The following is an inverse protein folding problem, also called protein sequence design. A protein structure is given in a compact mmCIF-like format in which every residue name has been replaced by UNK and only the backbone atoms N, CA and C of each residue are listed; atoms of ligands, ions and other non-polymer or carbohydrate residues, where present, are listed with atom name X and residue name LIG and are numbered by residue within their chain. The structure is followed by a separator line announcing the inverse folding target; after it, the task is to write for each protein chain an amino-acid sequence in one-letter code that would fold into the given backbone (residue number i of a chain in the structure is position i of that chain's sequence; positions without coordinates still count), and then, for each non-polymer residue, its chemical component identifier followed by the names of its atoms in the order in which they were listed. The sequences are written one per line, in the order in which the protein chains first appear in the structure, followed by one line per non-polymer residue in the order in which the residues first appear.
data_IF_215730448352
#
_entry.id   IF_215730448352
#
_cell.length_a   1.000
_cell.length_b   1.000
_cell.length_c   1.000
_cell.angle_alpha   90.00
_cell.angle_beta   90.00
_cell.angle_gamma   90.00
#
_symmetry.space_group_name_H-M   'P 1'
#
loop_
_entity.id
_entity.type
_entity.pdbx_description
1 polymer ?
#
# COMPACT_ATOMS: atom_id res chain seq x y z
N UNK A 1 18.19 -19.18 22.32
CA UNK A 1 18.99 -18.03 21.36
C UNK A 1 17.40 -16.99 20.81
N UNK A 2 17.91 -16.04 21.83
CA UNK A 2 17.08 -14.70 21.61
C UNK A 2 16.90 -14.11 20.74
N UNK A 3 16.12 -13.89 19.61
CA UNK A 3 16.06 -13.06 18.48
C UNK A 3 15.79 -11.29 18.88
N UNK A 4 16.17 -11.63 19.18
CA UNK A 4 16.62 -9.77 19.90
C UNK A 4 17.73 -9.18 19.00
N UNK A 5 17.35 -8.71 17.79
CA UNK A 5 18.47 -7.53 16.95
C UNK A 5 19.74 -7.11 18.18
N UNK A 6 20.94 -7.81 17.34
CA UNK A 6 22.36 -7.13 18.56
C UNK A 6 21.88 -5.92 18.92
N UNK A 7 22.53 -5.39 19.94
CA UNK A 7 22.93 -4.02 19.93
C UNK A 7 23.59 -2.99 19.04
N UNK A 8 24.59 -3.99 18.38
CA UNK A 8 25.68 -3.44 17.36
C UNK A 8 25.39 -3.69 15.71
N UNK A 9 25.78 -3.08 15.14
CA UNK A 9 25.36 -3.84 13.57
C UNK A 9 26.90 -4.34 13.11
N UNK A 10 27.71 -4.98 14.26
CA UNK A 10 29.01 -5.76 14.06
C UNK A 10 28.93 -6.77 14.38
N UNK A 11 27.77 -7.00 15.71
CA UNK A 11 27.96 -8.23 16.23
C UNK A 11 26.92 -8.73 15.53
N UNK A 12 26.58 -8.49 14.07
CA UNK A 12 25.50 -9.38 13.37
C UNK A 12 26.81 -10.12 12.76
N UNK A 13 27.86 -9.50 12.60
CA UNK A 13 28.83 -10.36 11.78
C UNK A 13 29.68 -10.89 12.26
N UNK A 14 30.67 -10.45 13.24
CA UNK A 14 31.39 -11.08 14.31
C UNK A 14 31.02 -12.44 15.04
N UNK A 15 32.21 -13.42 15.55
CA UNK A 15 33.11 -13.50 14.75
C UNK A 15 33.00 -13.94 13.31
N UNK A 16 33.50 -13.05 12.19
CA UNK A 16 33.46 -13.91 10.64
C UNK A 16 33.65 -14.71 10.42
N UNK A 17 34.82 -16.03 11.19
CA UNK A 17 34.88 -17.37 10.86
C UNK A 17 32.98 -18.45 10.93
N UNK A 18 32.66 -17.84 11.91
CA UNK A 18 31.21 -18.33 12.21
C UNK A 18 30.15 -17.73 11.36
N UNK A 19 30.08 -16.69 10.81
CA UNK A 19 29.48 -15.59 10.25
C UNK A 19 29.05 -15.49 8.97
N UNK A 20 30.58 -15.64 8.50
CA UNK A 20 30.77 -15.87 6.75
C UNK A 20 29.63 -16.11 6.08
N UNK A 21 28.78 -17.19 6.44
CA UNK A 21 27.25 -17.47 5.42
C UNK A 21 26.35 -15.99 5.69
N UNK A 22 26.49 -15.23 6.70
CA UNK A 22 25.78 -14.04 6.30
C UNK A 22 26.43 -12.55 5.72
N UNK A 23 27.62 -12.88 5.59
CA UNK A 23 28.19 -11.50 4.74
C UNK A 23 27.55 -12.35 2.79
N UNK A 24 27.81 -14.08 2.74
CA UNK A 24 27.47 -14.33 1.70
C UNK A 24 26.09 -14.37 1.08
N UNK A 25 25.01 -14.53 2.09
CA UNK A 25 23.24 -14.23 1.84
C UNK A 25 23.16 -12.46 1.73
N UNK A 26 24.30 -11.79 2.42
CA UNK A 26 24.05 -10.43 2.38
C UNK A 26 24.20 -9.83 0.96
N UNK A 27 25.70 -9.99 0.57
CA UNK A 27 26.14 -9.89 -1.02
C UNK A 27 25.41 -10.76 -2.18
N UNK A 28 24.44 -11.70 -1.88
CA UNK A 28 23.69 -12.12 -2.58
C UNK A 28 22.14 -11.00 -2.96
N UNK A 29 21.92 -11.47 -1.87
CA UNK A 29 21.02 -9.93 -1.74
C UNK A 29 20.78 -9.00 -2.27
N UNK A 30 22.04 -8.27 -2.05
CA UNK A 30 22.30 -7.03 -2.69
C UNK A 30 22.29 -7.40 -4.38
N UNK A 31 22.75 -8.05 -4.97
CA UNK A 31 23.26 -8.10 -6.29
C UNK A 31 21.70 -9.05 -6.78
N UNK A 32 20.59 -9.52 -5.92
CA UNK A 32 19.07 -9.76 -6.30
C UNK A 32 18.75 -8.27 -6.50
N UNK A 33 18.61 -7.36 -5.33
CA UNK A 33 18.13 -5.77 -5.55
C UNK A 33 18.66 -5.34 -6.88
N UNK A 34 19.92 -5.05 -6.97
CA UNK A 34 20.45 -4.71 -8.26
C UNK A 34 19.68 -5.04 -9.72
N UNK A 35 19.78 -6.20 -9.52
CA UNK A 35 19.18 -7.34 -11.05
C UNK A 35 17.33 -7.06 -10.99
N UNK A 36 16.78 -6.74 -9.70
CA UNK A 36 15.30 -6.21 -9.73
C UNK A 36 14.97 -5.01 -9.74
N UNK A 37 16.20 -3.98 -10.00
CA UNK A 37 15.78 -2.56 -10.29
C UNK A 37 16.37 -2.57 -11.63
N UNK A 38 17.21 -2.98 -12.18
CA UNK A 38 18.09 -3.17 -13.64
C UNK A 38 16.19 -3.63 -14.23
N UNK A 39 15.90 -4.92 -14.07
CA UNK A 39 14.33 -5.12 -14.74
C UNK A 39 13.41 -4.41 -14.49
N UNK A 40 12.84 -3.65 -13.28
CA UNK A 40 11.72 -2.70 -13.09
C UNK A 40 11.76 -1.51 -13.83
N UNK A 41 13.30 -1.13 -13.85
CA UNK A 41 13.88 0.18 -15.44
C UNK A 41 13.48 -0.36 -16.39
N UNK A 42 14.16 -1.69 -16.95
CA UNK A 42 14.12 -1.89 -18.17
C UNK A 42 12.28 -2.00 -18.94
N UNK A 43 11.47 -2.39 -18.11
CA UNK A 43 10.55 -3.40 -18.12
C UNK A 43 9.67 -1.69 -18.47
N UNK A 44 9.98 -0.78 -17.80
CA UNK A 44 9.42 0.66 -17.59
C UNK A 44 9.33 1.30 -18.73
N UNK A 45 10.77 1.53 -18.98
CA UNK A 45 10.81 1.60 -20.00
C UNK A 45 10.74 1.34 -21.41
N UNK A 46 9.96 0.17 -21.60
CA UNK A 46 9.30 -0.93 -22.42
C UNK A 46 8.29 0.17 -22.77
N UNK A 47 7.46 0.03 -21.67
CA UNK A 47 5.74 0.07 -21.97
C UNK A 47 5.91 1.53 -22.01
N UNK A 48 6.84 2.77 -21.42
CA UNK A 48 6.75 4.27 -22.24
C UNK A 48 7.10 3.85 -23.36
N UNK A 49 7.81 3.49 -23.98
CA UNK A 49 8.13 3.39 -25.12
C UNK A 49 6.98 2.52 -26.32
N UNK A 50 6.12 1.54 -25.82
CA UNK A 50 5.03 1.16 -26.23
C UNK A 50 3.76 2.30 -26.24
N UNK A 51 4.01 2.71 -25.45
CA UNK A 51 2.51 3.40 -25.38
C UNK A 51 2.93 4.54 -26.26
N UNK A 52 4.54 5.76 -26.36
CA UNK A 52 4.78 6.26 -26.68
C UNK A 52 4.31 6.24 -28.62
N UNK A 53 4.84 5.06 -28.98
CA UNK A 53 4.74 4.40 -30.45
C UNK A 53 3.36 3.87 -30.68
N UNK A 54 2.31 3.66 -29.69
CA UNK A 54 0.94 3.71 -29.91
C UNK A 54 0.14 4.81 -30.14
N UNK A 55 0.49 5.48 -29.18
CA UNK A 55 -0.05 7.17 -29.33
C UNK A 55 0.47 7.85 -30.45
N UNK A 56 1.67 7.79 -31.06
CA UNK A 56 1.69 8.56 -32.18
C UNK A 56 1.61 7.32 -33.33
N UNK A 57 1.51 6.67 -33.51
CA UNK A 57 0.62 5.82 -34.46
C UNK A 57 -0.76 5.94 -34.61
N UNK A 58 -1.35 6.07 -33.27
CA UNK A 58 -3.06 6.13 -33.63
C UNK A 58 -3.27 7.68 -34.00
N UNK A 59 -2.26 8.45 -33.66
CA UNK A 59 -2.32 10.07 -33.94
C UNK A 59 -2.10 10.06 -35.95
N UNK A 60 -1.24 9.52 -35.81
CA UNK A 60 -1.02 9.51 -37.16
C UNK A 60 -2.21 9.20 -38.29
N UNK A 61 -3.18 7.98 -37.95
CA UNK A 61 -3.77 7.50 -38.27
C UNK A 61 -5.22 8.09 -38.22
N UNK A 62 -5.63 8.98 -37.43
CA UNK A 62 -6.42 9.66 -36.85
C UNK A 62 -6.35 11.06 -38.08
N UNK A 63 -5.14 11.19 -37.87
CA UNK A 63 -4.76 12.69 -39.06
C UNK A 63 -5.32 12.07 -40.21
N UNK A 64 -4.90 11.01 -40.58
CA UNK A 64 -5.12 10.97 -42.48
C UNK A 64 -6.78 10.61 -42.23
N UNK A 65 -7.32 10.17 -41.50
CA UNK A 65 -8.65 9.99 -41.52
C UNK A 65 -9.26 11.74 -41.90
N UNK A 66 -8.76 12.27 -40.79
CA UNK A 66 -9.05 13.86 -41.03
C UNK A 66 -8.98 14.30 -42.27
N UNK A 67 -8.51 13.88 -43.44
CA UNK A 67 -8.15 14.05 -44.57
C UNK A 67 -9.35 13.82 -45.44
N UNK A 68 -9.67 12.78 -45.26
CA UNK A 68 -11.02 12.18 -45.67
C UNK A 68 -12.69 12.53 -45.24
N UNK A 69 -12.84 13.33 -44.13
CA UNK A 69 -13.80 13.93 -43.72
C UNK A 69 -14.68 14.45 -44.71
N UNK A 70 -15.68 14.53 -45.13
CA UNK A 70 -16.92 15.48 -46.20
C UNK A 70 -16.99 16.56 -45.56
N UNK A 71 -16.75 17.91 -46.43
CA UNK A 71 -16.81 19.05 -46.58
C UNK A 71 -18.28 19.72 -45.86
N UNK A 72 -19.09 18.59 -46.28
CA UNK A 72 -20.47 18.96 -45.86
C UNK A 72 -20.93 18.31 -44.38
N UNK A 73 -20.24 17.66 -43.86
CA UNK A 73 -20.50 16.83 -42.03
C UNK A 73 -18.90 17.00 -41.23
N UNK A 74 -18.83 18.43 -40.68
CA UNK A 74 -17.86 19.22 -40.13
C UNK A 74 -18.37 18.69 -38.50
N UNK A 75 -19.15 17.82 -38.11
CA UNK A 75 -19.16 16.96 -36.66
C UNK A 75 -18.40 16.19 -36.88
N UNK A 76 -17.89 15.24 -37.83
CA UNK A 76 -16.85 14.18 -37.88
C UNK A 76 -15.71 14.64 -37.78
N UNK A 77 -14.86 15.53 -38.57
CA UNK A 77 -13.67 15.98 -38.40
C UNK A 77 -13.97 16.93 -36.65
N UNK A 78 -14.75 17.70 -35.97
CA UNK A 78 -14.74 17.60 -34.87
C UNK A 78 -14.52 16.32 -33.38
N UNK A 79 -15.04 15.42 -34.23
CA UNK A 79 -15.30 14.08 -33.40
C UNK A 79 -14.17 13.61 -33.19
N UNK A 80 -13.17 13.49 -34.45
CA UNK A 80 -11.80 12.74 -34.47
C UNK A 80 -10.41 14.14 -33.97
N UNK A 81 -10.92 15.25 -34.14
CA UNK A 81 -10.14 16.12 -33.51
C UNK A 81 -10.36 15.98 -31.86
N UNK A 82 -11.70 15.71 -31.89
CA UNK A 82 -11.92 15.67 -29.92
C UNK A 82 -11.42 14.33 -29.63
N UNK A 83 -10.94 13.43 -30.33
CA UNK A 83 -10.58 11.94 -30.03
C UNK A 83 -8.71 12.27 -29.90
N UNK A 84 -7.75 13.03 -31.19
CA UNK A 84 -6.75 13.38 -30.99
C UNK A 84 -6.34 13.93 -29.69
N UNK A 85 -7.14 15.10 -29.41
CA UNK A 85 -6.96 15.67 -28.00
C UNK A 85 -7.02 14.19 -27.21
N UNK A 86 -7.75 13.67 -26.84
CA UNK A 86 -7.86 12.57 -25.82
C UNK A 86 -6.61 11.70 -25.89
N UNK A 87 -6.78 11.18 -26.32
CA UNK A 87 -5.29 10.44 -26.60
C UNK A 87 -4.14 10.94 -26.51
N UNK A 88 -3.90 11.89 -27.04
CA UNK A 88 -2.66 13.33 -26.10
C UNK A 88 -2.78 13.47 -25.19
N UNK A 89 -3.42 13.61 -24.38
CA UNK A 89 -4.07 13.62 -22.71
C UNK A 89 -4.08 12.84 -21.96
N UNK A 90 -3.65 11.31 -22.69
CA UNK A 90 -3.81 10.21 -21.98
C UNK A 90 -2.32 9.75 -21.30
N UNK A 91 -2.55 9.34 -20.07
CA UNK A 91 -1.00 10.08 -18.87
C UNK A 91 -0.10 9.08 -19.04
N UNK A 92 0.91 9.30 -19.92
CA UNK A 92 1.82 8.04 -20.10
C UNK A 92 2.05 6.74 -18.98
N UNK A 93 1.81 7.53 -17.24
CA UNK A 93 2.22 6.62 -16.27
C UNK A 93 1.19 5.62 -15.56
N UNK A 94 -0.07 5.70 -16.30
CA UNK A 94 -1.35 5.37 -15.92
C UNK A 94 -1.18 3.89 -16.38
N UNK A 95 -0.75 3.14 -15.72
CA UNK A 95 -0.55 1.76 -15.79
C UNK A 95 -1.62 0.55 -15.69
N UNK A 96 -2.17 0.13 -16.15
CA UNK A 96 -3.63 -0.72 -16.40
C UNK A 96 -3.60 -1.92 -15.37
N UNK A 97 -2.40 -1.95 -14.68
CA UNK A 97 -2.12 -2.78 -13.59
C UNK A 97 -1.66 -2.67 -12.65
N UNK A 98 -2.73 -2.81 -11.26
CA UNK A 98 -2.69 -2.68 -10.06
C UNK A 98 -0.70 -2.95 -9.61
N UNK A 99 -0.53 -4.17 -10.25
CA UNK A 99 1.14 -5.06 -9.80
C UNK A 99 1.96 -4.00 -10.33
N UNK A 100 1.76 -3.00 -11.29
CA UNK A 100 3.25 -2.14 -11.31
C UNK A 100 3.72 -1.19 -10.42
N UNK A 101 2.52 -0.30 -9.64
CA UNK A 101 2.53 0.02 -8.62
C UNK A 101 3.05 -0.42 -7.59
N UNK A 102 2.60 -1.75 -7.26
CA UNK A 102 3.00 -2.50 -6.15
C UNK A 102 4.72 -2.94 -6.14
N UNK A 103 5.41 -3.32 -7.85
CA UNK A 103 6.48 -3.84 -7.98
C UNK A 103 7.36 -2.44 -7.47
N UNK A 104 6.96 -0.96 -7.72
CA UNK A 104 7.84 0.20 -7.50
C UNK A 104 7.75 0.37 -5.68
N UNK A 105 6.50 0.08 -5.21
CA UNK A 105 6.70 -0.21 -3.67
C UNK A 105 7.68 -0.98 -2.94
N UNK A 106 7.39 -2.12 -3.83
CA UNK A 106 8.22 -3.13 -2.94
C UNK A 106 9.61 -2.54 -3.10
N UNK A 107 10.00 -2.39 -4.28
CA UNK A 107 11.43 -2.01 -4.88
C UNK A 107 12.10 -0.86 -3.87
N UNK A 108 11.42 0.55 -3.58
CA UNK A 108 11.34 1.20 -2.93
C UNK A 108 11.50 0.99 -0.87
N UNK A 109 11.02 0.10 -0.95
CA UNK A 109 10.54 -1.07 0.13
C UNK A 109 12.13 -1.31 0.56
N UNK A 110 12.50 -2.61 -0.75
CA UNK A 110 13.79 -3.08 -0.24
C UNK A 110 15.25 -2.30 -0.56
N UNK A 111 14.90 -1.46 -1.62
CA UNK A 111 15.84 0.02 -1.19
C UNK A 111 16.32 0.50 0.12
N UNK A 112 15.69 0.65 0.60
CA UNK A 112 15.35 1.36 2.21
C UNK A 112 15.77 0.41 3.14
N UNK A 113 15.79 -1.11 3.19
CA UNK A 113 16.28 -2.11 3.63
C UNK A 113 17.39 -2.14 3.40
N UNK A 114 17.94 -2.30 2.32
CA UNK A 114 19.42 -1.97 2.53
C UNK A 114 20.06 -0.95 2.73
N UNK A 115 19.54 0.45 2.86
CA UNK A 115 20.18 1.61 3.07
C UNK A 115 20.67 1.80 4.45
N UNK A 116 19.05 1.29 5.23
CA UNK A 116 19.37 0.71 6.54
C UNK A 116 20.19 -0.22 6.81
N UNK A 117 19.97 -1.65 6.26
CA UNK A 117 21.26 -2.09 6.60
C UNK A 117 23.08 -1.81 6.35
N UNK A 118 23.04 -0.89 5.37
CA UNK A 118 24.24 -0.18 5.76
C UNK A 118 24.49 0.80 7.24
N UNK A 119 23.20 1.64 7.33
CA UNK A 119 23.71 2.47 8.53
C UNK A 119 24.11 1.92 9.52
N UNK A 120 23.16 0.86 10.31
CA UNK A 120 22.79 0.24 11.20
C UNK A 120 24.17 -0.95 11.07
N UNK A 121 25.19 -1.07 10.24
CA UNK A 121 26.23 -1.50 10.28
C UNK A 121 27.35 -0.57 10.46
N UNK A 122 27.14 0.90 10.33
CA UNK A 122 28.04 2.01 9.97
C UNK A 122 27.64 2.69 11.42
N UNK A 123 27.05 2.89 12.22
CA UNK A 123 26.62 4.04 13.43
C UNK A 123 26.42 2.93 14.51
N UNK A 124 26.93 2.51 15.23
CA UNK A 124 27.41 1.74 15.95
C UNK A 124 26.48 2.83 17.36
N UNK A 125 25.89 1.63 17.90
CA UNK A 125 25.10 1.71 19.18
C UNK A 125 23.90 3.03 18.97
N UNK A 126 23.76 3.05 17.95
CA UNK A 126 22.58 3.80 18.17
C UNK A 126 20.65 3.17 17.97
N UNK A 127 20.18 3.16 19.38
CA UNK A 127 19.13 2.60 18.98
C UNK A 127 18.00 2.46 18.18
N UNK A 128 17.62 4.34 17.98
CA UNK A 128 16.69 4.52 16.89
C UNK A 128 16.80 4.04 15.53
N UNK A 129 18.26 3.58 15.01
CA UNK A 129 18.59 2.71 13.79
C UNK A 129 17.84 1.41 13.93
N UNK A 130 18.20 0.73 15.12
CA UNK A 130 18.22 -0.25 15.22
C UNK A 130 16.62 -0.61 15.48
N UNK A 131 16.16 0.00 15.79
CA UNK A 131 14.16 -0.07 15.54
C UNK A 131 13.59 0.19 14.49
N UNK A 132 14.30 1.47 13.55
CA UNK A 132 13.80 1.84 12.28
C UNK A 132 14.42 0.58 11.37
N UNK A 133 15.51 -0.04 11.55
CA UNK A 133 16.06 -1.44 10.94
C UNK A 133 14.75 -2.17 10.90
N UNK A 134 14.49 -2.65 12.36
CA UNK A 134 13.91 -3.63 12.61
C UNK A 134 12.70 -4.05 12.05
N UNK A 135 12.00 -2.91 12.45
CA UNK A 135 10.43 -2.58 12.04
C UNK A 135 10.39 -2.74 10.12
N UNK A 136 11.23 -1.73 9.75
CA UNK A 136 11.05 -1.81 8.42
C UNK A 136 11.55 -2.96 7.48
N UNK A 137 12.55 -3.93 8.19
CA UNK A 137 13.03 -5.01 7.72
C UNK A 137 11.44 -6.13 8.01
N UNK A 138 10.66 -5.89 9.12
CA UNK A 138 9.62 -6.66 9.44
C UNK A 138 8.55 -6.31 8.04
N UNK A 139 8.17 -5.10 7.92
CA UNK A 139 7.30 -4.57 6.82
C UNK A 139 8.24 -5.27 5.35
N UNK A 140 9.05 -5.06 5.06
CA UNK A 140 9.57 -5.66 3.75
C UNK A 140 9.29 -6.95 3.46
N UNK A 141 9.63 -7.68 4.66
CA UNK A 141 9.30 -9.23 4.75
C UNK A 141 7.93 -9.20 4.08
N UNK A 142 6.89 -9.05 4.74
CA UNK A 142 5.30 -8.47 4.19
C UNK A 142 5.09 -8.44 2.86
N UNK A 143 5.83 -7.58 2.51
CA UNK A 143 5.98 -6.68 1.15
C UNK A 143 6.88 -7.88 0.26
N UNK A 144 7.80 -8.38 -0.04
CA UNK A 144 8.18 -9.48 -0.30
C UNK A 144 7.11 -10.59 -0.40
N UNK A 145 6.64 -10.73 0.58
CA UNK A 145 5.85 -12.35 0.40
C UNK A 145 4.61 -12.13 -0.36
N UNK A 146 3.94 -10.49 -0.21
CA UNK A 146 2.97 -10.09 -1.21
C UNK A 146 3.59 -10.11 -2.80
N UNK A 147 4.30 -9.75 -2.79
CA UNK A 147 4.91 -9.79 -4.07
C UNK A 147 4.42 -11.32 -5.09
N UNK A 148 4.96 -12.24 -4.00
CA UNK A 148 5.32 -13.42 -4.42
C UNK A 148 4.16 -13.96 -5.13
N UNK A 149 3.01 -13.85 -4.71
CA UNK A 149 1.22 -13.65 -4.97
C UNK A 149 1.47 -12.77 -6.90
N UNK A 150 2.25 -12.11 -7.73
CA UNK A 150 2.47 -12.23 -8.92
C UNK A 150 3.34 -13.03 -9.50
N UNK A 151 4.17 -13.23 -9.05
CA UNK A 151 4.84 -14.65 -9.59
C UNK A 151 4.09 -15.64 -9.57
N UNK A 152 3.07 -16.21 -8.86
CA UNK A 152 1.64 -17.01 -8.93
C UNK A 152 0.82 -17.15 -9.76
N UNK A 153 0.84 -15.65 -10.46
CA UNK A 153 -0.36 -15.69 -11.73
C UNK A 153 -0.78 -16.37 -12.87
N UNK A 154 0.97 -17.50 -12.59
CA UNK A 154 0.89 -18.46 -14.09
C UNK A 154 0.35 -19.44 -13.58
N UNK A 155 0.23 -19.80 -12.11
CA UNK A 155 -0.61 -21.01 -12.45
C UNK A 155 -1.58 -21.55 -12.24
N UNK A 156 -2.30 -22.50 -13.16
CA UNK A 156 -3.75 -22.64 -13.16
C UNK A 156 -4.44 -22.81 -11.33
N UNK A 157 -5.89 -22.38 -11.38
CA UNK A 157 -6.40 -22.07 -10.50
C UNK A 157 -6.33 -21.45 -9.37
N UNK A 158 -4.68 -21.31 -8.70
CA UNK A 158 -4.35 -20.25 -8.04
C UNK A 158 -4.14 -18.69 -8.57
N UNK A 159 -3.75 -18.83 -9.92
CA UNK A 159 -3.55 -17.43 -10.79
C UNK A 159 -4.73 -16.93 -10.73
N UNK A 160 -5.93 -17.70 -11.16
CA UNK A 160 -7.31 -16.94 -11.39
C UNK A 160 -7.78 -15.98 -10.15
N UNK A 161 -7.68 -16.82 -8.77
CA UNK A 161 -7.95 -16.30 -7.59
C UNK A 161 -7.22 -14.88 -7.85
N UNK A 162 -6.16 -14.69 -7.54
CA UNK A 162 -4.84 -13.36 -7.59
C UNK A 162 -5.54 -12.41 -8.94
N UNK A 163 -5.89 -13.14 -9.91
CA UNK A 163 -6.63 -11.87 -11.19
C UNK A 163 -7.77 -11.20 -11.36
N UNK A 164 -8.91 -12.28 -10.35
CA UNK A 164 -9.98 -11.98 -9.55
C UNK A 164 -9.57 -10.83 -8.60
N UNK A 165 -9.17 -10.65 -7.31
CA UNK A 165 -8.29 -9.83 -6.54
C UNK A 165 -7.90 -8.79 -7.02
N UNK A 166 -7.28 -8.25 -8.02
CA UNK A 166 -6.47 -7.77 -8.76
C UNK A 166 -7.57 -6.88 -9.60
N UNK A 167 -8.64 -7.44 -10.01
CA UNK A 167 -9.75 -6.28 -10.83
C UNK A 167 -10.84 -6.39 -9.33
N UNK A 168 -11.09 -6.57 -8.43
CA UNK A 168 -12.09 -6.83 -7.69
C UNK A 168 -11.44 -5.02 -6.44
N UNK A 169 -10.06 -4.88 -6.85
CA UNK A 169 -9.43 -4.01 -6.00
C UNK A 169 -10.00 -2.45 -5.86
N UNK A 170 -10.06 -1.98 -6.72
CA UNK A 170 -11.04 -0.54 -6.95
C UNK A 170 -12.06 -1.14 -6.14
N UNK A 171 -13.38 -1.70 -6.40
CA UNK A 171 -14.40 -2.25 -5.84
C UNK A 171 -14.14 -1.85 -4.42
N UNK A 172 -13.05 -2.41 -3.76
CA UNK A 172 -12.81 -2.71 -1.75
C UNK A 172 -12.08 -1.27 -1.62
N UNK A 173 -12.00 -0.37 -2.55
CA UNK A 173 -11.36 1.28 -1.99
C UNK A 173 -12.53 1.88 -2.12
N UNK A 174 -13.95 1.85 -3.18
CA UNK A 174 -15.10 2.44 -2.79
C UNK A 174 -15.86 1.91 -1.34
N UNK A 175 -15.32 0.64 -1.24
CA UNK A 175 -16.18 -0.24 -0.18
C UNK A 175 -15.38 0.26 1.26
N UNK A 176 -14.19 0.79 1.28
CA UNK A 176 -13.30 1.39 2.27
C UNK A 176 -13.93 2.62 2.58
N UNK A 177 -14.19 3.36 1.41
CA UNK A 177 -14.75 4.79 1.81
C UNK A 177 -15.83 4.87 2.10
N UNK A 178 -16.79 4.11 1.85
CA UNK A 178 -18.24 3.92 2.70
C UNK A 178 -17.51 3.24 4.03
N UNK A 179 -16.71 2.86 4.33
CA UNK A 179 -17.02 2.18 5.79
C UNK A 179 -15.87 3.49 6.31
N UNK A 180 -15.39 4.28 6.19
CA UNK A 180 -14.94 5.53 6.79
C UNK A 180 -16.11 6.57 6.89
N UNK A 181 -16.73 6.61 6.15
CA UNK A 181 -17.52 7.71 5.90
C UNK A 181 -18.90 6.98 7.27
N UNK A 182 -19.01 5.98 7.32
CA UNK A 182 -19.45 5.21 8.66
C UNK A 182 -18.68 5.57 9.97
N UNK A 183 -17.46 5.32 10.10
CA UNK A 183 -16.77 4.76 10.75
C UNK A 183 -16.29 6.12 11.37
N UNK A 184 -15.89 7.44 10.78
CA UNK A 184 -15.36 8.85 11.63
C UNK A 184 -16.17 9.29 12.28
N UNK A 185 -17.86 9.56 11.70
CA UNK A 185 -18.91 10.17 12.44
C UNK A 185 -19.15 9.46 13.68
N UNK A 186 -19.04 7.87 13.73
CA UNK A 186 -19.48 7.06 15.34
C UNK A 186 -17.68 7.12 15.85
N UNK A 187 -16.98 7.49 15.70
CA UNK A 187 -15.53 7.46 16.09
C UNK A 187 -15.88 8.97 17.23
N UNK A 188 -16.18 9.89 16.36
CA UNK A 188 -16.41 11.61 16.82
C UNK A 188 -17.37 11.26 17.63
N UNK A 189 -18.69 10.72 18.08
CA UNK A 189 -19.50 10.36 18.66
C UNK A 189 -18.84 9.80 20.25
N UNK A 190 -18.20 9.20 19.81
CA UNK A 190 -17.51 8.40 20.66
C UNK A 190 -16.64 8.76 21.92
N UNK A 191 -15.99 9.95 21.07
CA UNK A 191 -15.04 10.65 21.28
C UNK A 191 -15.32 11.74 22.27
N UNK A 192 -16.62 12.65 21.33
CA UNK A 192 -17.30 13.18 22.13
C UNK A 192 -17.87 12.68 23.65
N UNK A 193 -18.57 11.64 23.87
CA UNK A 193 -19.07 10.78 24.91
C UNK A 193 -18.22 10.83 26.10
N UNK A 194 -17.59 9.94 25.42
CA UNK A 194 -16.53 9.17 26.34
C UNK A 194 -14.74 9.40 26.25
N UNK A 195 -14.52 10.15 25.56
CA UNK A 195 -13.17 10.58 25.56
C UNK A 195 -12.36 11.64 25.94
N UNK A 196 -11.54 12.13 26.30
CA UNK A 196 -11.05 13.26 26.98
C UNK A 196 -11.27 14.40 27.45
N UNK A 197 -12.84 15.29 26.64
CA UNK A 197 -13.50 16.16 27.05
C UNK A 197 -15.14 15.76 27.94
N UNK A 198 -15.05 14.77 28.23
CA UNK A 198 -16.40 13.61 29.02
C UNK A 198 -16.09 14.02 30.39
N UNK A 199 -17.55 14.43 30.92
CA UNK A 199 -17.47 14.21 32.25
C UNK A 199 -16.83 12.81 33.30
N UNK A 200 -16.87 11.99 32.55
CA UNK A 200 -16.09 10.28 32.86
C UNK A 200 -15.53 9.61 31.71
N UNK A 201 -14.06 10.38 31.37
CA UNK A 201 -13.47 9.23 30.15
C UNK A 201 -12.69 8.05 30.76
N UNK A 202 -12.97 7.29 29.26
CA UNK A 202 -13.08 6.05 29.81
C UNK A 202 -11.24 5.66 29.21
N UNK A 203 -11.20 4.22 30.01
CA UNK A 203 -9.64 4.24 29.63
C UNK A 203 -9.88 4.02 28.33
N UNK A 204 -8.56 3.86 27.41
CA UNK A 204 -8.44 3.71 25.71
C UNK A 204 -9.18 4.71 24.61
N UNK A 205 -10.20 5.71 25.62
CA UNK A 205 -11.14 6.53 24.59
C UNK A 205 -10.46 8.23 24.88
N UNK A 206 -9.24 8.24 25.32
CA UNK A 206 -8.46 9.55 26.10
C UNK A 206 -7.74 10.18 25.04
N UNK A 207 -7.15 9.32 23.69
CA UNK A 207 -6.01 9.68 22.65
C UNK A 207 -7.13 9.14 21.45
N UNK A 208 -6.70 10.35 20.21
CA UNK A 208 -7.44 10.31 19.19
C UNK A 208 -7.20 8.55 18.45
N UNK A 209 -6.09 8.20 18.47
CA UNK A 209 -5.18 6.80 18.21
C UNK A 209 -5.72 6.12 18.84
N UNK A 210 -5.76 5.70 19.63
CA UNK A 210 -6.72 4.48 21.04
C UNK A 210 -8.18 4.42 20.94
N UNK A 211 -9.00 5.58 20.63
CA UNK A 211 -9.97 5.82 20.36
C UNK A 211 -9.94 4.64 19.11
N UNK A 212 -9.79 5.66 18.11
CA UNK A 212 -10.17 4.88 16.89
C UNK A 212 -9.64 3.31 16.95
N UNK A 213 -8.71 2.63 17.13
CA UNK A 213 -8.43 1.40 17.58
C UNK A 213 -9.57 0.78 18.58
N UNK A 214 -9.84 1.33 19.31
CA UNK A 214 -10.75 0.78 20.47
C UNK A 214 -12.44 0.80 19.46
N UNK A 215 -12.57 1.51 18.74
CA UNK A 215 -14.22 1.68 18.47
C UNK A 215 -13.74 0.52 17.11
N UNK A 216 -12.39 0.90 16.18
CA UNK A 216 -12.29 -0.36 15.10
C UNK A 216 -12.51 -1.95 15.79
N UNK A 217 -12.01 -2.57 17.25
CA UNK A 217 -11.44 -3.71 17.25
C UNK A 217 -13.27 -3.64 17.95
N UNK A 218 -14.37 -2.53 17.90
CA UNK A 218 -15.96 -3.28 18.07
C UNK A 218 -16.50 -3.54 16.71
N UNK A 219 -16.28 -2.58 15.46
CA UNK A 219 -16.40 -3.62 14.33
C UNK A 219 -15.96 -5.14 13.76
N UNK A 220 -14.93 -5.16 14.34
CA UNK A 220 -14.34 -6.91 14.08
C UNK A 220 -14.68 -7.35 15.15
N UNK A 221 -15.75 -7.25 15.93
CA UNK A 221 -16.57 -7.92 16.97
C UNK A 221 -15.49 -8.17 18.16
N UNK A 222 -14.09 -7.83 18.61
CA UNK A 222 -13.48 -8.00 19.15
C UNK A 222 -13.50 -7.71 20.71
N UNK A 223 -13.11 -8.45 21.68
CA UNK A 223 -13.41 -7.81 23.49
C UNK A 223 -13.25 -6.14 23.57
N UNK A 224 -13.72 -5.06 23.65
CA UNK A 224 -14.11 -3.83 23.92
C UNK A 224 -14.47 -3.67 25.18
N UNK A 225 -14.40 -2.74 26.01
CA UNK A 225 -14.51 -2.03 27.42
C UNK A 225 -15.98 -1.78 27.27
N UNK A 226 -16.89 -2.12 27.55
CA UNK A 226 -18.18 -2.30 27.53
C UNK A 226 -18.49 -2.11 28.60
N UNK A 227 -17.96 -2.27 30.00
CA UNK A 227 -18.51 -2.46 30.96
C UNK A 227 -18.02 -0.44 31.51
N UNK A 228 -16.78 -0.26 31.27
CA UNK A 228 -16.57 1.04 31.13
C UNK A 228 -16.91 2.20 30.61
N UNK A 229 -17.36 1.71 29.47
CA UNK A 229 -18.44 2.60 28.37
C UNK A 229 -19.72 2.88 29.18
N UNK A 230 -20.53 1.49 30.03
CA UNK A 230 -21.78 1.45 30.56
C UNK A 230 -21.48 2.27 32.15
N UNK A 231 -20.44 2.21 32.78
CA UNK A 231 -20.06 2.46 33.76
C UNK A 231 -20.10 4.79 33.76
N UNK A 232 -19.55 4.70 32.59
CA UNK A 232 -19.52 6.70 32.37
C UNK A 232 -20.91 6.66 31.99
N UNK A 233 -21.37 6.25 30.99
CA UNK A 233 -22.93 6.56 30.38
C UNK A 233 -23.90 5.28 30.32
N UNK A 234 -24.61 5.06 31.13
CA UNK A 234 -25.10 3.59 30.53
C UNK A 234 -26.00 3.62 29.39
N UNK A 235 -27.06 4.66 29.37
CA UNK A 235 -28.13 4.76 28.00
C UNK A 235 -27.34 5.08 26.82
N UNK A 236 -26.35 6.21 26.54
CA UNK A 236 -25.84 6.37 25.28
C UNK A 236 -24.61 5.61 25.13
N UNK A 237 -23.55 4.35 26.17
CA UNK A 237 -22.63 3.69 25.66
C UNK A 237 -23.70 2.63 24.86
N UNK A 238 -24.91 2.15 25.33
CA UNK A 238 -25.85 1.08 24.41
C UNK A 238 -26.04 1.22 23.41
N UNK A 239 -27.07 2.91 22.96
CA UNK A 239 -27.13 3.10 22.24
C UNK A 239 -25.97 3.23 20.79
N UNK A 240 -25.11 3.71 21.47
CA UNK A 240 -24.02 3.86 20.39
C UNK A 240 -23.07 2.93 19.68
N UNK A 241 -23.24 1.89 21.02
CA UNK A 241 -22.39 0.62 20.51
C UNK A 241 -23.24 -0.43 19.26
N UNK A 242 -24.96 -0.56 19.94
CA UNK A 242 -25.97 -1.10 19.04
C UNK A 242 -25.88 -0.69 18.05
N UNK A 243 -25.80 0.99 17.89
CA UNK A 243 -26.06 1.61 16.84
C UNK A 243 -24.89 1.08 15.35
N UNK A 244 -23.83 1.28 16.10
CA UNK A 244 -22.36 1.05 15.57
C UNK A 244 -22.23 -0.40 15.05
N UNK A 245 -22.54 -1.37 15.51
CA UNK A 245 -22.30 -3.14 15.60
C UNK A 245 -23.49 -3.39 14.56
N UNK A 246 -24.48 -3.08 14.50
CA UNK A 246 -26.21 -3.05 13.40
C UNK A 246 -25.60 -1.98 12.44
N UNK A 247 -24.37 -1.03 12.05
CA UNK A 247 -24.56 -0.81 10.96
C UNK A 247 -23.34 -0.99 10.06
N UNK A 248 -22.41 -1.51 10.39
CA UNK A 248 -21.70 -2.54 9.78
C UNK A 248 -22.14 -4.28 9.52
#
# INVERSE_FOLDING_TARGET
MSMLTPPTGQELYDPLSQNVWRVVLALVICIMIIFKVGRQVRATLKTVRAKNHWIKWQTEELQEDLTYCHPRWPQEARAIQNKIKIINKLKIFIAEDAWFYYDWIALIVMIATLALHIAYYKVDANDDIRFAYTRIRSIASLVVSLRLLKDLRSFPGIGTLIIILGQTSDDFINWAFLFFLIFIPFSASFWIIFGGPSLKPVLHYDKPASLLYSVFRMAVGDDFNLEGLVAAEPDMARILTVMYVTAE
#
